data_IF_042662444032
#
_entry.id   IF_042662444032
#
_cell.length_a   1.000
_cell.length_b   1.000
_cell.length_c   1.000
_cell.angle_alpha   90.00
_cell.angle_beta   90.00
_cell.angle_gamma   90.00
#
_symmetry.space_group_name_H-M   'P 1'
#
loop_
_entity.id
_entity.type
_entity.pdbx_description
1 polymer ?
#
# COMPACT_ATOMS: atom_id res chain seq x y z
N UNK A 1 27.87 -19.77 43.62
CA UNK A 1 28.51 -19.31 42.54
C UNK A 1 27.15 -19.92 41.84
N UNK A 2 26.16 -19.09 41.55
CA UNK A 2 24.80 -19.50 40.41
C UNK A 2 25.05 -18.82 38.85
N UNK A 3 25.50 -19.90 38.01
CA UNK A 3 25.80 -19.99 36.76
C UNK A 3 25.08 -18.36 36.19
N UNK A 4 26.30 -17.90 35.65
CA UNK A 4 25.24 -16.46 34.79
C UNK A 4 24.68 -17.18 33.84
N UNK A 5 23.57 -16.21 33.52
CA UNK A 5 22.91 -17.14 32.17
C UNK A 5 23.80 -16.74 30.74
N UNK A 6 24.30 -17.25 29.54
CA UNK A 6 24.64 -16.80 28.55
C UNK A 6 23.73 -16.08 27.52
N UNK A 7 24.03 -15.30 26.78
CA UNK A 7 23.27 -14.31 26.41
C UNK A 7 22.85 -14.94 25.18
N UNK A 8 21.18 -15.47 25.60
CA UNK A 8 20.57 -16.15 24.30
C UNK A 8 20.82 -15.32 22.69
N UNK A 9 20.54 -16.63 22.18
CA UNK A 9 20.42 -16.02 20.35
C UNK A 9 19.56 -14.96 20.44
N UNK A 10 19.47 -13.71 20.27
CA UNK A 10 18.64 -12.69 19.60
C UNK A 10 18.48 -12.97 18.12
N UNK A 11 17.77 -14.32 17.60
CA UNK A 11 17.86 -14.62 16.58
C UNK A 11 17.99 -13.49 15.37
N UNK A 12 18.80 -13.11 14.60
CA UNK A 12 18.36 -11.93 13.71
C UNK A 12 17.04 -12.45 12.61
N UNK A 13 16.35 -11.81 12.85
CA UNK A 13 14.71 -11.54 12.68
C UNK A 13 15.54 -10.88 11.37
N UNK A 14 15.39 -11.43 10.08
CA UNK A 14 15.23 -10.59 8.86
C UNK A 14 14.26 -9.42 9.17
N UNK A 15 15.19 -8.38 8.77
CA UNK A 15 13.89 -7.16 8.78
C UNK A 15 13.01 -7.40 7.68
N UNK A 16 11.84 -6.91 7.86
CA UNK A 16 10.19 -7.01 7.13
C UNK A 16 10.33 -6.06 5.88
N UNK A 17 9.50 -6.17 5.05
CA UNK A 17 9.98 -5.46 3.47
C UNK A 17 8.61 -4.55 3.29
N UNK A 18 8.60 -3.35 3.09
CA UNK A 18 7.61 -1.92 2.63
C UNK A 18 6.95 -3.00 1.33
N UNK A 19 6.02 -3.21 1.40
CA UNK A 19 5.21 -3.65 0.19
C UNK A 19 4.27 -2.28 -0.51
N UNK A 20 4.90 -1.49 -1.30
CA UNK A 20 4.49 -0.11 -2.07
C UNK A 20 3.36 -0.39 -2.97
N UNK A 21 2.38 -0.22 -2.79
CA UNK A 21 0.76 -0.89 -3.93
C UNK A 21 0.98 0.89 -4.83
N UNK A 22 0.82 0.66 -5.90
CA UNK A 22 0.53 1.75 -7.01
C UNK A 22 -0.82 1.33 -7.64
N UNK A 23 -0.97 2.17 -8.90
CA UNK A 23 -1.68 2.21 -9.83
C UNK A 23 -2.43 3.12 -9.71
N UNK A 24 -3.70 3.53 -10.99
CA UNK A 24 -4.51 4.38 -11.57
C UNK A 24 -5.33 4.46 -10.08
N UNK A 25 -6.03 6.15 -10.35
CA UNK A 25 -7.05 6.00 -9.61
C UNK A 25 -8.28 5.57 -10.47
N UNK A 26 -9.25 4.42 -10.02
CA UNK A 26 -9.75 3.54 -10.28
C UNK A 26 -9.72 1.98 -10.42
N UNK A 27 -8.08 2.03 -10.02
CA UNK A 27 -7.84 0.38 -10.71
C UNK A 27 -8.62 -0.35 -9.23
N UNK A 28 -9.26 -0.18 -8.20
CA UNK A 28 -9.68 -0.99 -7.09
C UNK A 28 -8.46 -0.92 -6.17
N UNK A 29 -7.35 -0.62 -5.78
CA UNK A 29 -6.29 -0.79 -4.79
C UNK A 29 -6.89 -0.70 -3.27
N UNK A 30 -7.98 0.26 -3.38
CA UNK A 30 -8.24 0.00 -1.48
C UNK A 30 -9.04 -1.50 -1.50
N UNK A 31 -10.11 -1.80 -2.55
CA UNK A 31 -10.70 -3.05 -2.34
C UNK A 31 -9.80 -4.52 -2.41
N UNK A 32 -9.06 -3.94 -3.41
CA UNK A 32 -7.83 -5.31 -3.30
C UNK A 32 -7.16 -5.00 -2.20
N UNK A 33 -6.48 -4.28 -1.46
CA UNK A 33 -6.52 -4.36 0.28
C UNK A 33 -7.14 -4.89 0.92
N UNK A 34 -8.53 -4.57 0.80
CA UNK A 34 -9.70 -5.24 1.72
C UNK A 34 -10.08 -6.76 1.46
N UNK A 35 -9.83 -7.01 0.24
CA UNK A 35 -9.88 -8.37 0.23
C UNK A 35 -8.70 -9.71 0.49
N UNK A 36 -7.05 -8.51 0.23
CA UNK A 36 -6.20 -9.14 1.09
C UNK A 36 -5.92 -9.23 2.24
N UNK A 37 -6.77 -8.22 3.31
CA UNK A 37 -6.87 -8.26 4.62
C UNK A 37 -7.56 -9.40 5.18
N UNK A 38 -8.92 -9.44 4.09
CA UNK A 38 -9.56 -10.51 4.85
C UNK A 38 -9.13 -12.16 4.40
N UNK A 39 -8.02 -12.33 3.78
CA UNK A 39 -7.29 -13.49 3.74
C UNK A 39 -6.16 -13.37 4.64
N UNK A 40 -5.58 -12.78 4.84
CA UNK A 40 -4.76 -12.63 6.01
C UNK A 40 -5.77 -13.31 7.26
N UNK A 41 -6.38 -12.35 7.52
CA UNK A 41 -7.28 -12.71 8.67
C UNK A 41 -8.07 -14.63 8.60
N UNK A 42 -8.19 -15.17 7.60
CA UNK A 42 -8.83 -16.26 7.42
C UNK A 42 -7.57 -17.15 7.71
N UNK A 43 -5.76 -16.48 7.41
CA UNK A 43 -5.16 -17.50 7.77
C UNK A 43 -4.65 -18.11 8.85
N UNK A 44 -5.73 -16.71 9.92
CA UNK A 44 -5.69 -17.37 10.99
C UNK A 44 -3.75 -17.94 11.85
N UNK A 45 -3.33 -18.92 13.18
CA UNK A 45 -2.09 -18.64 13.19
C UNK A 45 -1.09 -19.43 12.50
N UNK A 46 -1.68 -19.69 11.31
CA UNK A 46 -0.45 -19.65 9.85
C UNK A 46 -0.08 -18.33 9.22
N UNK A 47 -0.89 -17.27 9.63
CA UNK A 47 -0.95 -16.06 9.27
C UNK A 47 0.56 -15.72 9.04
N UNK A 48 0.96 -15.58 7.48
CA UNK A 48 2.50 -14.82 7.29
C UNK A 48 2.16 -13.52 8.45
N UNK A 49 3.67 -12.59 8.43
CA UNK A 49 3.61 -11.83 9.31
C UNK A 49 3.46 -10.53 8.41
N UNK A 50 2.26 -10.19 7.77
CA UNK A 50 2.13 -9.34 7.00
C UNK A 50 1.03 -8.71 7.56
N UNK A 51 1.50 -7.13 7.33
CA UNK A 51 0.13 -6.39 8.07
C UNK A 51 -0.05 -4.88 6.73
N UNK A 52 -1.07 -4.33 6.44
CA UNK A 52 -1.69 -3.38 5.85
C UNK A 52 -1.65 -2.44 6.70
N UNK A 53 -1.01 -0.85 6.41
CA UNK A 53 -0.79 0.12 7.29
C UNK A 53 -2.06 1.19 6.48
N UNK A 54 -2.85 1.28 7.90
CA UNK A 54 -3.49 3.10 7.50
C UNK A 54 -2.68 3.91 7.13
N UNK A 55 -3.36 5.04 6.40
CA UNK A 55 -2.94 6.65 5.97
C UNK A 55 -3.33 7.02 6.85
N UNK A 56 -2.82 8.18 6.91
CA UNK A 56 -2.97 9.70 7.63
C UNK A 56 -3.95 10.32 6.80
N UNK A 57 -5.32 10.69 6.85
CA UNK A 57 -5.24 11.59 5.01
C UNK A 57 -6.44 12.75 6.09
N UNK A 58 -6.22 14.18 5.36
CA UNK A 58 -7.02 15.14 5.65
C UNK A 58 -8.47 14.98 4.78
N UNK A 59 -9.07 13.78 4.42
CA UNK A 59 -10.45 13.09 4.27
C UNK A 59 -11.47 12.89 5.29
N UNK A 60 -12.64 13.53 5.24
CA UNK A 60 -13.20 12.89 6.24
C UNK A 60 -13.17 11.32 6.29
N UNK A 61 -13.64 10.85 7.59
CA UNK A 61 -13.89 9.58 7.54
C UNK A 61 -15.46 8.85 7.27
N UNK A 62 -16.18 9.78 6.70
CA UNK A 62 -17.25 8.94 6.15
C UNK A 62 -17.46 9.32 4.26
N UNK A 63 -16.18 9.77 3.73
CA UNK A 63 -16.24 10.26 2.53
C UNK A 63 -16.15 8.88 1.42
N UNK A 64 -16.30 7.77 1.96
CA UNK A 64 -15.69 6.72 1.31
C UNK A 64 -14.10 6.29 1.00
N UNK A 65 -13.96 4.97 0.56
CA UNK A 65 -12.72 4.69 0.15
C UNK A 65 -11.92 3.71 1.46
N UNK A 66 -10.88 3.62 1.51
CA UNK A 66 -10.13 3.37 2.35
C UNK A 66 -10.60 2.97 3.51
N UNK A 67 -10.51 2.03 4.19
CA UNK A 67 -9.73 2.75 5.99
C UNK A 67 -8.57 3.61 5.96
N UNK A 68 -8.43 4.38 6.78
CA UNK A 68 -7.86 5.48 7.12
C UNK A 68 -8.09 6.35 8.37
N UNK A 69 -7.18 7.02 9.01
CA UNK A 69 -7.13 7.43 9.97
C UNK A 69 -7.75 9.14 9.60
N UNK A 70 -8.51 9.81 9.27
CA UNK A 70 -8.80 11.12 9.12
C UNK A 70 -8.30 12.29 9.92
N UNK A 71 -7.89 13.01 9.53
CA UNK A 71 -6.78 14.34 9.99
C UNK A 71 -7.54 16.02 9.64
N UNK A 72 -7.49 16.77 10.51
CA UNK A 72 -7.60 17.90 9.97
C UNK A 72 -6.40 18.31 9.30
N UNK A 73 -6.29 19.45 8.45
CA UNK A 73 -5.17 20.07 8.10
C UNK A 73 -4.54 20.47 8.83
N UNK A 74 -4.36 20.98 10.03
CA UNK A 74 -3.82 21.32 10.74
C UNK A 74 -3.12 20.48 11.71
N UNK A 75 -3.97 19.28 12.15
CA UNK A 75 -3.39 18.31 13.04
C UNK A 75 -2.33 17.57 11.65
N UNK A 76 -2.54 17.17 10.43
CA UNK A 76 -1.75 16.86 9.26
C UNK A 76 -0.14 17.99 9.68
N UNK A 77 -0.88 19.04 9.56
CA UNK A 77 0.95 19.73 9.08
C UNK A 77 1.41 19.56 11.04
N UNK A 78 0.89 20.00 12.21
CA UNK A 78 1.45 19.59 13.11
C UNK A 78 2.15 18.48 12.97
N UNK A 79 1.63 16.98 12.81
CA UNK A 79 2.10 15.58 12.69
C UNK A 79 3.33 15.32 11.70
N UNK A 80 3.11 15.92 10.57
CA UNK A 80 4.40 16.14 9.81
C UNK A 80 5.48 17.04 9.85
N UNK A 81 5.46 18.28 10.79
CA UNK A 81 6.29 18.48 11.55
C UNK A 81 7.09 18.58 13.06
N UNK A 82 6.04 17.30 13.63
CA UNK A 82 7.06 16.69 14.20
C UNK A 82 7.28 15.65 14.38
N UNK A 83 7.73 15.19 12.37
CA UNK A 83 8.25 14.08 12.15
C UNK A 83 7.53 12.77 12.25
N UNK A 84 6.06 12.74 12.43
CA UNK A 84 5.14 11.80 12.44
C UNK A 84 4.92 10.65 11.49
N UNK A 85 5.31 11.24 9.88
CA UNK A 85 5.25 10.25 8.91
C UNK A 85 6.87 9.96 8.27
N UNK A 86 6.91 8.56 7.98
CA UNK A 86 7.72 8.20 7.32
C UNK A 86 7.76 8.64 5.98
N UNK A 87 6.70 8.79 5.11
CA UNK A 87 6.34 9.13 4.20
C UNK A 87 5.17 10.33 3.75
N UNK A 88 4.89 11.52 3.37
CA UNK A 88 4.21 12.23 2.93
C UNK A 88 3.86 13.15 1.69
N UNK A 89 2.79 12.90 1.73
CA UNK A 89 2.64 13.78 0.48
C UNK A 89 1.03 14.52 -0.10
N UNK A 90 1.15 15.51 -0.73
CA UNK A 90 -0.11 15.87 -1.48
C UNK A 90 -0.66 15.52 -2.75
N UNK A 91 -1.89 15.40 -3.17
CA UNK A 91 -2.45 14.77 -4.13
C UNK A 91 -4.05 15.57 -4.19
N UNK A 92 -4.64 16.26 -4.94
CA UNK A 92 -6.33 16.42 -5.19
C UNK A 92 -6.75 17.04 -4.40
N UNK A 93 -5.56 18.04 -3.37
CA UNK A 93 -5.98 18.56 -2.38
C UNK A 93 -6.37 18.04 -1.03
N UNK A 94 -5.93 17.10 -1.07
CA UNK A 94 -5.88 16.38 0.03
C UNK A 94 -4.10 15.90 0.76
N UNK A 95 -4.20 15.98 1.76
CA UNK A 95 -2.70 15.47 2.53
C UNK A 95 -2.85 14.20 2.82
N UNK A 96 -1.55 13.36 2.79
CA UNK A 96 -1.48 11.42 2.61
C UNK A 96 -0.36 11.87 3.74
N UNK A 97 -0.18 10.35 4.51
CA UNK A 97 0.18 10.60 5.08
C UNK A 97 0.65 8.79 5.92
N UNK A 98 1.84 8.15 6.01
CA UNK A 98 2.54 6.91 5.99
C UNK A 98 3.12 7.12 7.67
N UNK A 99 2.64 6.63 8.64
CA UNK A 99 3.20 6.69 9.88
C UNK A 99 4.77 6.52 10.55
N UNK A 100 5.52 7.00 10.82
CA UNK A 100 6.69 6.09 11.65
C UNK A 100 6.78 4.57 12.37
N UNK A 101 5.38 4.50 12.60
CA UNK A 101 5.38 3.40 13.59
C UNK A 101 5.98 2.21 12.00
N UNK A 102 5.71 2.65 10.73
CA UNK A 102 5.68 1.53 9.98
C UNK A 102 7.32 1.14 9.68
N UNK A 103 8.23 1.80 10.27
CA UNK A 103 9.35 1.74 10.35
C UNK A 103 9.99 0.63 11.47
N UNK A 104 9.30 1.02 12.43
CA UNK A 104 9.55 -0.11 13.71
C UNK A 104 8.70 -1.27 13.41
N UNK A 105 7.83 -1.64 12.47
CA UNK A 105 7.06 -2.93 12.26
C UNK A 105 7.79 -3.73 11.21
N UNK A 106 8.66 -2.86 10.26
CA UNK A 106 9.45 -3.38 9.07
C UNK A 106 10.46 -3.87 10.34
N UNK A 107 11.45 -3.30 11.22
CA UNK A 107 12.44 -3.35 12.22
C UNK A 107 11.96 -4.86 12.92
N UNK A 108 10.60 -4.97 13.14
CA UNK A 108 10.69 -6.34 14.05
C UNK A 108 10.53 -7.50 13.09
N UNK A 109 10.35 -7.54 11.63
CA UNK A 109 9.95 -8.38 11.11
C UNK A 109 8.87 -8.45 9.77
N UNK A 110 8.23 -7.24 10.18
CA UNK A 110 6.83 -7.45 9.54
C UNK A 110 6.79 -6.91 8.31
N UNK A 111 6.35 -7.44 7.30
CA UNK A 111 6.01 -7.17 6.10
C UNK A 111 5.09 -6.17 5.83
N UNK A 112 5.42 -4.68 5.69
CA UNK A 112 3.93 -3.51 5.89
C UNK A 112 3.57 -3.24 4.32
N UNK A 113 2.22 -3.38 4.01
CA UNK A 113 1.87 -2.98 3.36
C UNK A 113 1.18 -1.61 2.88
N UNK A 114 1.27 -1.05 1.94
CA UNK A 114 1.08 0.74 1.71
C UNK A 114 0.28 0.97 0.83
N UNK A 115 -0.82 1.62 0.61
CA UNK A 115 -1.44 2.14 -0.47
C UNK A 115 -0.59 3.51 -1.24
N UNK A 116 0.45 3.17 -1.68
CA UNK A 116 1.14 4.61 -2.18
C UNK A 116 0.53 5.23 -3.95
N UNK A 117 1.47 6.05 -3.89
CA UNK A 117 1.46 7.14 -4.73
C UNK A 117 2.33 7.08 -6.05
N UNK A 118 2.09 7.01 -7.23
CA UNK A 118 3.06 6.92 -8.14
C UNK A 118 4.03 8.32 -8.18
N UNK A 119 3.63 9.29 -7.98
CA UNK A 119 4.37 10.71 -8.04
C UNK A 119 5.47 10.65 -6.71
N UNK A 120 4.81 10.03 -6.05
CA UNK A 120 5.98 9.70 -4.31
C UNK A 120 6.84 8.53 -4.30
N UNK A 121 6.57 7.42 -5.59
CA UNK A 121 7.48 6.25 -5.44
C UNK A 121 8.76 6.95 -5.61
N UNK A 122 9.51 7.60 -5.91
CA UNK A 122 11.23 8.23 -6.08
C UNK A 122 11.23 8.15 -4.51
N UNK A 123 10.88 9.11 -3.92
CA UNK A 123 10.96 9.01 -2.29
C UNK A 123 10.73 7.84 -1.40
N UNK A 124 9.48 7.02 -1.63
CA UNK A 124 9.33 5.61 -1.09
C UNK A 124 10.90 5.21 -1.22
N UNK A 125 11.43 4.91 -2.73
CA UNK A 125 12.66 4.13 -2.49
C UNK A 125 13.80 5.07 -2.16
N UNK A 126 13.85 5.94 -2.04
CA UNK A 126 15.10 7.43 -1.29
C UNK A 126 14.48 6.37 0.04
N UNK A 127 13.55 6.79 0.74
CA UNK A 127 13.52 5.93 2.34
C UNK A 127 13.91 4.55 2.43
N UNK A 128 13.43 3.91 1.31
CA UNK A 128 12.82 2.61 1.48
C UNK A 128 13.51 1.45 0.61
N UNK A 129 14.78 1.61 0.03
CA UNK A 129 15.39 1.35 -1.01
C UNK A 129 15.18 -0.50 -1.47
N UNK A 130 14.49 -1.16 -0.29
CA UNK A 130 14.90 -2.72 -0.43
C UNK A 130 12.72 -3.15 -0.87
N UNK A 131 11.63 -1.91 -1.14
CA UNK A 131 10.87 -1.91 -1.11
C UNK A 131 10.20 -3.33 -2.29
N UNK A 132 9.42 -3.73 -2.03
CA UNK A 132 8.68 -4.11 -2.91
C UNK A 132 7.57 -3.67 -3.70
N UNK A 133 7.82 -3.29 -4.85
CA UNK A 133 7.23 -2.05 -5.77
C UNK A 133 6.14 -3.14 -6.23
N UNK A 134 4.41 -2.91 -6.31
CA UNK A 134 2.89 -3.68 -6.48
C UNK A 134 2.58 -2.64 -7.42
N UNK A 135 2.51 -3.35 -8.71
CA UNK A 135 1.56 -1.96 -9.87
C UNK A 135 0.30 -2.91 -10.11
N UNK A 136 -0.88 -2.16 -9.78
CA UNK A 136 -2.08 -2.66 -9.87
C UNK A 136 -2.55 -2.17 -10.81
N UNK A 137 -2.73 -3.18 -12.44
CA UNK A 137 -3.36 -2.40 -13.39
C UNK A 137 -4.93 -3.04 -13.74
N UNK A 138 -5.54 -2.87 -14.52
CA UNK A 138 -6.43 -2.80 -14.57
C UNK A 138 -6.82 -2.59 -16.64
N UNK A 139 -7.60 -3.35 -17.04
CA UNK A 139 -8.14 -3.38 -18.83
C UNK A 139 -8.70 -2.30 -18.90
N UNK A 140 -7.96 -0.98 -20.20
CA UNK A 140 -8.86 0.46 -19.93
C UNK A 140 -10.45 0.30 -20.08
N UNK A 141 -11.00 -0.62 -20.99
CA UNK A 141 -12.06 -0.83 -21.19
C UNK A 141 -13.08 -0.93 -19.76
N UNK A 142 -12.74 -2.44 -18.86
CA UNK A 142 -13.22 -2.20 -17.38
C UNK A 142 -12.73 -0.88 -16.61
N UNK A 143 -11.97 -0.18 -16.69
CA UNK A 143 -11.68 0.72 -15.96
C UNK A 143 -12.76 1.92 -16.61
N UNK A 144 -13.06 1.99 -17.67
CA UNK A 144 -13.86 3.05 -18.26
C UNK A 144 -14.85 2.82 -17.84
N UNK A 145 -15.57 1.02 -17.56
CA UNK A 145 -17.02 0.61 -17.01
C UNK A 145 -16.85 1.16 -15.35
N UNK A 146 -15.75 1.34 -14.70
CA UNK A 146 -15.92 1.06 -13.22
C UNK A 146 -16.18 3.13 -13.13
N UNK A 147 -15.04 3.76 -13.81
CA UNK A 147 -15.24 5.25 -13.74
C UNK A 147 -17.01 5.70 -14.18
N UNK A 148 -17.83 5.11 -15.09
CA UNK A 148 -18.63 5.61 -15.49
C UNK A 148 -20.08 5.08 -14.53
N UNK A 149 -19.89 3.61 -14.13
CA UNK A 149 -20.46 3.50 -12.62
C UNK A 149 -20.62 4.25 -11.60
N UNK A 150 -19.14 4.99 -11.36
CA UNK A 150 -18.89 5.68 -10.19
C UNK A 150 -19.93 7.37 -10.24
N UNK A 151 -20.13 7.59 -11.65
CA UNK A 151 -20.92 8.81 -11.90
C UNK A 151 -20.26 9.91 -11.46
N UNK A 152 -19.08 10.18 -10.98
CA UNK A 152 -18.67 11.02 -10.25
C UNK A 152 -17.83 11.95 -11.31
N UNK A 153 -17.51 11.94 -12.36
CA UNK A 153 -16.83 11.75 -13.06
C UNK A 153 -17.64 12.42 -14.58
N UNK A 154 -17.31 13.49 -15.32
CA UNK A 154 -17.53 13.75 -16.67
C UNK A 154 -16.82 13.11 -17.31
N UNK A 155 -17.17 12.91 -18.77
CA UNK A 155 -16.78 12.13 -20.04
C UNK A 155 -15.29 12.41 -19.90
N UNK A 156 -15.12 13.88 -19.90
CA UNK A 156 -13.73 14.12 -20.52
C UNK A 156 -12.65 14.28 -19.14
N UNK A 157 -12.96 14.50 -17.80
CA UNK A 157 -12.48 14.03 -16.40
C UNK A 157 -11.99 12.05 -17.09
N UNK A 158 -13.25 11.45 -17.46
CA UNK A 158 -12.94 10.25 -17.85
C UNK A 158 -12.05 9.80 -18.68
N UNK A 159 -12.05 10.35 -20.02
CA UNK A 159 -11.03 10.06 -20.62
C UNK A 159 -9.69 10.17 -20.53
N UNK A 160 -9.04 11.76 -19.61
CA UNK A 160 -8.17 11.74 -18.78
C UNK A 160 -7.30 11.01 -18.08
N UNK A 161 -8.11 10.04 -17.04
CA UNK A 161 -8.28 8.90 -16.45
C UNK A 161 -7.63 7.70 -17.00
N UNK A 162 -8.35 7.59 -18.22
CA UNK A 162 -7.52 6.58 -18.94
C UNK A 162 -6.52 6.92 -19.38
N UNK A 163 -6.22 8.33 -20.23
CA UNK A 163 -4.51 8.25 -20.72
C UNK A 163 -3.97 8.53 -19.57
N UNK A 164 -3.79 8.75 -18.73
CA UNK A 164 -3.46 8.77 -16.91
C UNK A 164 -2.85 7.15 -16.55
N UNK A 165 -4.05 6.62 -17.06
CA UNK A 165 -3.71 5.04 -16.67
C UNK A 165 -2.72 4.37 -17.76
N UNK A 166 -3.27 5.16 -19.25
CA UNK A 166 -2.18 4.29 -20.23
C UNK A 166 -0.84 4.70 -20.30
N UNK A 167 -0.45 6.17 -20.20
CA UNK A 167 0.75 6.26 -19.65
C UNK A 167 1.44 6.17 -18.47
N UNK A 168 0.82 4.93 -17.67
CA UNK A 168 0.91 4.30 -16.47
C UNK A 168 2.51 3.36 -16.55
N UNK A 169 3.25 3.96 -17.11
CA UNK A 169 4.70 2.86 -16.85
C UNK A 169 5.41 3.41 -15.23
N UNK A 170 5.93 2.19 -14.82
CA UNK A 170 6.55 2.64 -13.73
C UNK A 170 7.84 1.21 -13.90
N UNK A 171 9.11 1.80 -14.31
CA UNK A 171 10.16 1.03 -14.82
C UNK A 171 11.02 0.52 -13.37
N UNK A 172 10.57 -0.53 -12.66
CA UNK A 172 11.29 -0.82 -11.68
C UNK A 172 11.97 -2.16 -11.54
N UNK A 173 12.93 -2.89 -11.50
CA UNK A 173 12.99 -4.22 -11.68
C UNK A 173 12.09 -5.24 -10.93
N UNK A 174 12.53 -5.01 -9.48
CA UNK A 174 11.25 -5.39 -8.30
C UNK A 174 10.28 -5.32 -8.73
N UNK A 175 9.15 -4.71 -9.90
CA UNK A 175 7.89 -4.86 -9.88
C UNK A 175 7.13 -5.95 -9.64
N UNK A 176 5.75 -5.83 -9.01
CA UNK A 176 5.25 -7.12 -9.48
C UNK A 176 3.34 -6.27 -10.26
N UNK A 177 3.31 -7.25 -10.90
CA UNK A 177 2.22 -6.56 -11.70
C UNK A 177 0.87 -7.09 -11.16
N UNK A 178 0.11 -6.62 -10.59
CA UNK A 178 -1.63 -7.30 -10.36
C UNK A 178 -2.48 -7.12 -11.14
N UNK A 179 -3.17 -7.60 -12.12
CA UNK A 179 -4.26 -7.90 -13.01
C UNK A 179 -5.53 -7.39 -12.28
N UNK A 180 -6.01 -6.36 -11.95
CA UNK A 180 -7.75 -6.34 -11.38
C UNK A 180 -8.62 -5.88 -11.88
N UNK A 181 -8.74 -6.40 -13.39
CA UNK A 181 -9.37 -6.54 -14.33
C UNK A 181 -10.91 -7.38 -14.07
N UNK A 182 -10.28 -8.90 -13.35
CA UNK A 182 -11.26 -9.44 -12.86
C UNK A 182 -11.59 -9.58 -11.71
N UNK A 183 -12.48 -10.69 -11.06
CA UNK A 183 -12.96 -10.80 -9.96
C UNK A 183 -12.07 -10.75 -8.84
N UNK A 184 -12.71 -9.56 -7.93
CA UNK A 184 -11.29 -8.86 -7.26
C UNK A 184 -10.88 -10.43 -6.15
N UNK A 185 -11.34 -11.67 -6.44
CA UNK A 185 -10.83 -12.63 -5.10
C UNK A 185 -9.57 -13.14 -5.79
N UNK A 186 -9.43 -12.89 -7.80
CA UNK A 186 -8.51 -13.37 -8.27
C UNK A 186 -7.25 -12.87 -8.26
N UNK A 187 -7.68 -11.27 -8.07
CA UNK A 187 -6.40 -10.32 -7.94
C UNK A 187 -5.73 -10.79 -6.56
N UNK A 188 -7.03 -10.63 -5.70
CA UNK A 188 -5.95 -11.33 -3.94
C UNK A 188 -5.26 -12.27 -3.59
N UNK A 189 -5.76 -13.16 -4.48
CA UNK A 189 -5.03 -14.27 -4.46
C UNK A 189 -3.52 -14.25 -5.18
N UNK A 190 -3.47 -13.65 -6.46
CA UNK A 190 -2.62 -13.58 -6.94
C UNK A 190 -1.45 -12.76 -6.20
N UNK A 191 -1.98 -11.29 -5.30
CA UNK A 191 -1.60 -10.83 -4.22
C UNK A 191 -0.68 -11.24 -3.31
N UNK A 192 -1.38 -12.05 -2.82
CA UNK A 192 -1.26 -12.68 -1.22
C UNK A 192 -0.05 -13.92 -2.07
N UNK A 193 -0.37 -14.62 -3.16
CA UNK A 193 0.46 -15.61 -3.62
C UNK A 193 1.95 -14.86 -4.12
N UNK A 194 2.02 -13.40 -4.53
CA UNK A 194 3.61 -13.23 -4.93
C UNK A 194 3.86 -12.78 -3.89
N UNK A 195 3.28 -12.50 -2.42
CA UNK A 195 3.80 -12.30 -1.09
C UNK A 195 4.48 -13.52 -0.57
N UNK A 196 3.92 -14.05 -0.50
CA UNK A 196 4.45 -15.38 0.08
C UNK A 196 5.50 -16.08 -0.99
N UNK A 197 5.73 -16.10 -2.28
CA UNK A 197 6.87 -16.37 -3.34
C UNK A 197 7.91 -15.25 -2.59
N UNK A 198 7.52 -14.07 -2.56
CA UNK A 198 8.83 -13.29 -2.47
C UNK A 198 9.54 -13.33 -1.11
N UNK A 199 8.42 -13.29 0.11
CA UNK A 199 8.81 -13.75 1.21
C UNK A 199 9.78 -15.03 1.57
N UNK A 200 9.43 -16.17 0.77
CA UNK A 200 10.43 -17.73 1.29
C UNK A 200 11.46 -17.34 -0.28
N UNK A 201 12.19 -16.33 -0.87
CA UNK A 201 13.21 -16.08 -1.44
C UNK A 201 14.03 -14.81 -0.74
N UNK A 202 13.47 -14.86 0.58
CA UNK A 202 13.89 -13.87 1.29
C UNK A 202 15.22 -14.64 2.53
#
# INVERSE_FOLDING_TARGET
MPDTPSPRDTGRRTPGRLVYVVGPSGAGKDSLLGALAGRLETSGEKAPPITIAHRYITRPAGAGGEAHVALSPADFARRRAAGAFCLDWQSHGLSYGVGVEVESWLAGGLWVVVNGSRGHLAAALGRFPDLMLVVVRVAPAELKRRLLTRGRETAEEIAERLARADAFAVDHPGRVEIDNSGPLDRAADAFFSHLMQRMNKV
#
